data_IF_913928590652
#
_entry.id   IF_913928590652
#
_cell.length_a   1.000
_cell.length_b   1.000
_cell.length_c   1.000
_cell.angle_alpha   90.00
_cell.angle_beta   90.00
_cell.angle_gamma   90.00
#
_symmetry.space_group_name_H-M   'P 1'
#
loop_
_entity.id
_entity.type
_entity.pdbx_description
1 polymer ?
#
# COMPACT_ATOMS: atom_id res chain seq x y z
N UNK A 1 10.80 -8.30 -13.93
CA UNK A 1 9.31 -8.71 -14.18
C UNK A 1 9.34 -10.67 -14.34
N UNK A 2 8.84 -11.18 -13.61
CA UNK A 2 8.83 -12.67 -13.94
C UNK A 2 8.33 -13.09 -15.32
N UNK A 3 8.26 -13.85 -16.22
CA UNK A 3 7.98 -14.48 -17.12
C UNK A 3 7.76 -15.41 -17.16
N UNK A 4 6.14 -16.00 -17.33
CA UNK A 4 5.98 -17.31 -17.31
C UNK A 4 5.53 -17.69 -18.73
N UNK A 5 5.16 -18.89 -18.94
CA UNK A 5 4.32 -19.06 -20.32
C UNK A 5 3.57 -20.36 -19.98
N UNK A 6 2.46 -19.88 -20.27
CA UNK A 6 0.73 -20.61 -20.13
C UNK A 6 -0.03 -20.99 -21.31
N UNK A 7 0.41 -22.23 -22.17
CA UNK A 7 -0.80 -22.43 -23.17
C UNK A 7 0.04 -22.11 -24.70
N UNK A 8 1.06 -21.62 -24.45
CA UNK A 8 1.81 -20.74 -25.74
C UNK A 8 1.65 -19.20 -25.28
N UNK A 9 1.03 -18.53 -24.27
CA UNK A 9 1.23 -17.16 -24.17
C UNK A 9 2.00 -16.84 -23.09
N UNK A 10 2.73 -15.75 -23.12
CA UNK A 10 3.82 -15.12 -22.29
C UNK A 10 2.84 -14.30 -21.56
N UNK A 11 2.99 -14.40 -20.10
CA UNK A 11 2.57 -13.45 -19.12
C UNK A 11 3.96 -12.96 -18.14
N UNK A 12 3.83 -11.51 -18.37
CA UNK A 12 4.74 -10.56 -17.38
C UNK A 12 3.76 -10.82 -16.17
N UNK A 13 4.61 -11.63 -14.75
CA UNK A 13 4.41 -11.25 -13.50
C UNK A 13 5.35 -9.75 -13.01
N UNK A 14 5.20 -8.98 -12.02
CA UNK A 14 5.55 -7.83 -11.40
C UNK A 14 6.49 -9.15 -10.44
N UNK A 15 7.60 -8.16 -10.33
CA UNK A 15 8.77 -8.93 -9.10
C UNK A 15 9.18 -8.29 -8.52
N UNK A 16 9.40 -7.19 -8.24
CA UNK A 16 9.59 -6.01 -7.75
C UNK A 16 8.94 -4.89 -7.30
N UNK A 17 8.96 -4.33 -6.31
CA UNK A 17 7.68 -2.99 -5.79
C UNK A 17 7.69 -2.00 -6.72
N UNK A 18 8.94 -2.08 -7.64
CA UNK A 18 9.24 -0.93 -8.56
C UNK A 18 8.38 -1.05 -9.90
N UNK A 19 7.82 -2.60 -10.11
CA UNK A 19 6.67 -2.70 -11.27
C UNK A 19 5.35 -3.04 -10.88
N UNK A 20 5.34 -2.95 -9.69
CA UNK A 20 3.83 -2.74 -8.54
C UNK A 20 3.41 -1.66 -8.80
N UNK A 21 2.27 -1.24 -9.65
CA UNK A 21 1.38 0.02 -9.28
C UNK A 21 0.36 -0.37 -7.62
N UNK A 22 0.10 1.03 -7.52
CA UNK A 22 -0.70 0.84 -6.02
C UNK A 22 -1.73 0.32 -6.31
N UNK A 23 -2.49 0.49 -7.41
CA UNK A 23 -3.77 -0.13 -7.97
C UNK A 23 -3.88 -1.40 -8.39
N UNK A 24 -2.62 -1.81 -8.45
CA UNK A 24 -2.39 -3.49 -8.98
C UNK A 24 -2.02 -4.13 -7.60
N UNK A 25 -1.76 -3.62 -6.95
CA UNK A 25 -1.31 -4.30 -4.76
C UNK A 25 -2.19 -3.90 -3.67
N UNK A 26 -3.45 -3.46 -4.45
CA UNK A 26 -4.41 -3.01 -4.24
C UNK A 26 -5.33 -4.04 -4.50
N UNK A 27 -5.46 -4.84 -5.51
CA UNK A 27 -6.21 -5.62 -6.07
C UNK A 27 -5.63 -7.04 -5.69
N UNK A 28 -4.81 -7.50 -5.28
CA UNK A 28 -3.92 -8.44 -4.16
C UNK A 28 -4.06 -8.53 -2.83
N UNK A 29 -3.67 -7.03 -2.43
CA UNK A 29 -4.31 -7.30 -0.81
C UNK A 29 -6.08 -7.69 -0.89
N UNK A 30 -7.03 -7.06 -1.57
CA UNK A 30 -8.36 -7.43 -1.49
C UNK A 30 -8.41 -8.95 -1.55
N UNK A 31 -8.05 -9.79 -2.53
CA UNK A 31 -7.55 -10.90 -2.31
C UNK A 31 -7.10 -11.57 -1.17
N UNK A 32 -5.97 -11.25 -0.58
CA UNK A 32 -5.44 -11.93 0.42
C UNK A 32 -6.61 -11.62 1.85
N UNK A 33 -7.26 -10.38 1.61
CA UNK A 33 -7.98 -10.01 3.14
C UNK A 33 -9.22 -11.07 2.66
N UNK A 34 -10.07 -10.93 1.71
CA UNK A 34 -11.37 -12.04 1.14
C UNK A 34 -10.79 -13.59 2.03
N UNK A 35 -9.75 -13.92 2.09
CA UNK A 35 -9.40 -15.51 2.48
C UNK A 35 -8.27 -15.14 4.05
N UNK A 36 -8.07 -14.11 4.68
CA UNK A 36 -7.57 -13.99 6.32
C UNK A 36 -8.78 -14.41 7.15
N UNK A 37 -8.72 -15.50 7.59
CA UNK A 37 -9.24 -16.40 8.87
C UNK A 37 -9.90 -15.71 9.68
N UNK A 38 -10.73 -15.42 10.62
CA UNK A 38 -11.33 -14.76 11.78
C UNK A 38 -11.07 -15.74 12.75
N UNK A 39 -11.06 -14.94 13.73
CA UNK A 39 -11.18 -15.51 15.33
C UNK A 39 -12.08 -16.29 15.61
N UNK A 40 -13.68 -16.19 14.90
CA UNK A 40 -14.76 -16.59 14.90
C UNK A 40 -14.47 -18.54 14.04
N UNK A 41 -14.22 -17.83 12.86
CA UNK A 41 -13.81 -18.93 11.91
C UNK A 41 -12.83 -20.09 12.48
N UNK A 42 -11.77 -19.69 13.05
CA UNK A 42 -11.31 -20.30 14.00
C UNK A 42 -11.15 -21.30 14.98
N UNK A 43 -12.67 -20.87 15.67
CA UNK A 43 -12.92 -21.69 16.76
C UNK A 43 -14.26 -22.24 16.29
N UNK A 44 -14.81 -22.07 15.12
CA UNK A 44 -16.02 -22.98 14.32
C UNK A 44 -15.73 -23.79 13.70
N UNK A 45 -14.87 -24.00 13.40
CA UNK A 45 -14.37 -25.25 12.65
C UNK A 45 -13.82 -26.91 13.63
N UNK A 46 -14.38 -28.10 13.04
CA UNK A 46 -13.15 -29.21 13.67
C UNK A 46 -12.68 -29.86 12.74
N UNK A 47 -12.17 -29.16 12.02
CA UNK A 47 -11.04 -29.71 10.97
C UNK A 47 -10.38 -28.35 10.92
N UNK A 48 -9.62 -27.74 11.25
CA UNK A 48 -8.95 -26.40 11.26
C UNK A 48 -7.90 -26.15 10.17
N UNK A 49 -7.26 -27.25 10.49
CA UNK A 49 -5.99 -27.58 9.27
C UNK A 49 -6.24 -28.04 8.06
N UNK A 50 -8.13 -28.54 7.69
CA UNK A 50 -8.35 -28.49 6.36
C UNK A 50 -9.21 -27.42 5.78
N UNK A 51 -9.53 -26.54 6.45
CA UNK A 51 -9.89 -25.65 6.47
C UNK A 51 -8.77 -24.17 5.99
N UNK A 52 -8.01 -24.04 6.58
CA UNK A 52 -6.93 -23.11 6.37
C UNK A 52 -6.45 -23.71 5.45
N UNK A 53 -5.76 -25.43 4.85
CA UNK A 53 -5.43 -25.29 3.72
C UNK A 53 -6.63 -25.51 2.09
N UNK A 54 -7.18 -25.64 2.68
CA UNK A 54 -8.93 -25.03 1.64
C UNK A 54 -8.70 -23.59 1.04
N UNK A 55 -8.89 -23.01 1.96
CA UNK A 55 -8.66 -21.33 2.00
C UNK A 55 -7.47 -20.97 1.40
N UNK A 56 -6.62 -21.26 1.76
CA UNK A 56 -4.89 -21.03 1.27
C UNK A 56 -5.24 -21.50 -0.52
N UNK A 57 -5.43 -22.23 -0.80
CA UNK A 57 -6.09 -23.02 -2.31
C UNK A 57 -6.79 -22.40 -3.17
N UNK A 58 -7.26 -21.54 -2.43
CA UNK A 58 -9.14 -20.99 -2.90
C UNK A 58 -7.85 -19.72 -3.17
N UNK A 59 -7.61 -19.05 -2.45
CA UNK A 59 -6.47 -17.48 -2.94
C UNK A 59 -5.45 -17.65 -3.36
N UNK A 60 -4.60 -18.55 -3.68
CA UNK A 60 -3.77 -18.76 -4.69
C UNK A 60 -4.35 -19.10 -5.47
N UNK A 61 -5.24 -19.66 -6.46
CA UNK A 61 -6.15 -19.58 -7.18
C UNK A 61 -6.22 -18.27 -7.96
N UNK A 62 -6.87 -17.39 -7.00
CA UNK A 62 -7.49 -16.00 -7.15
C UNK A 62 -6.41 -15.00 -7.35
N UNK A 63 -5.05 -15.16 -6.55
CA UNK A 63 -3.75 -14.38 -7.39
C UNK A 63 -3.55 -14.52 -8.45
N UNK A 64 -3.41 -15.97 -8.90
CA UNK A 64 -2.54 -16.51 -9.99
C UNK A 64 -4.00 -16.23 -11.36
N UNK A 65 -5.01 -16.11 -11.18
CA UNK A 65 -5.97 -15.41 -11.85
C UNK A 65 -6.13 -14.07 -12.27
N UNK A 66 -5.56 -13.48 -11.23
CA UNK A 66 -5.49 -11.76 -10.88
C UNK A 66 -4.44 -11.23 -11.71
N UNK A 67 -2.97 -12.27 -11.02
CA UNK A 67 -1.73 -11.80 -11.58
C UNK A 67 -1.88 -11.88 -13.21
N UNK A 68 -2.29 -13.19 -13.79
CA UNK A 68 -1.76 -13.68 -14.99
C UNK A 68 -2.90 -13.05 -16.27
N UNK A 69 -4.38 -12.49 -15.52
CA UNK A 69 -5.47 -12.22 -15.92
C UNK A 69 -5.89 -13.37 -17.12
N UNK A 70 -5.43 -14.65 -16.34
CA UNK A 70 -6.22 -16.16 -17.40
C UNK A 70 -7.87 -16.03 -16.70
N UNK A 71 -8.43 -16.71 -17.58
CA UNK A 71 -10.24 -17.13 -17.67
C UNK A 71 -10.09 -18.36 -16.66
N UNK A 72 -10.88 -18.64 -15.71
CA UNK A 72 -11.26 -19.69 -14.83
C UNK A 72 -10.81 -21.27 -15.56
N UNK A 73 -11.83 -20.80 -16.94
CA UNK A 73 -11.50 -22.27 -17.91
C UNK A 73 -10.03 -22.46 -17.91
N UNK A 74 -9.34 -21.92 -18.34
CA UNK A 74 -7.77 -21.88 -18.67
C UNK A 74 -6.95 -22.29 -17.51
N UNK A 75 -7.52 -21.87 -15.96
CA UNK A 75 -6.58 -22.39 -15.04
C UNK A 75 -6.81 -23.44 -14.45
N UNK A 76 -7.74 -23.95 -14.97
CA UNK A 76 -8.31 -25.87 -14.47
C UNK A 76 -6.95 -26.75 -15.02
N UNK A 77 -5.74 -26.32 -16.18
CA UNK A 77 -5.17 -27.18 -16.89
C UNK A 77 -3.67 -26.51 -16.60
N UNK A 78 -3.59 -25.30 -16.06
CA UNK A 78 -2.31 -24.81 -15.71
C UNK A 78 -1.01 -25.87 -14.61
N UNK A 79 0.30 -25.95 -14.84
CA UNK A 79 0.35 -26.67 -14.24
C UNK A 79 0.72 -26.36 -12.73
N UNK A 80 0.66 -27.12 -11.70
CA UNK A 80 0.71 -26.25 -9.84
C UNK A 80 2.21 -25.80 -9.90
N UNK A 81 3.15 -26.10 -10.75
CA UNK A 81 4.59 -25.57 -10.70
C UNK A 81 4.33 -24.63 -10.72
N UNK A 82 3.43 -23.69 -11.82
CA UNK A 82 3.58 -22.27 -12.51
C UNK A 82 2.47 -21.65 -11.48
N UNK A 83 1.53 -22.43 -10.70
CA UNK A 83 0.70 -21.25 -9.64
C UNK A 83 2.15 -21.70 -8.58
N UNK A 84 2.39 -22.20 -7.71
CA UNK A 84 3.92 -21.88 -6.98
C UNK A 84 4.88 -20.95 -7.62
N UNK A 85 5.17 -20.91 -8.56
CA UNK A 85 6.41 -20.30 -9.04
C UNK A 85 5.90 -18.54 -8.76
N UNK A 86 4.91 -18.56 -9.24
CA UNK A 86 3.97 -16.82 -9.17
C UNK A 86 4.02 -16.98 -7.87
N UNK A 87 3.00 -17.08 -7.00
CA UNK A 87 2.90 -16.79 -5.34
C UNK A 87 4.81 -17.50 -4.78
N UNK A 88 5.41 -17.61 -4.86
CA UNK A 88 6.71 -17.51 -4.20
C UNK A 88 6.93 -16.33 -4.61
N UNK A 89 7.08 -15.89 -6.30
CA UNK A 89 7.51 -14.91 -6.55
C UNK A 89 6.84 -13.20 -5.60
N UNK A 90 5.47 -13.54 -5.38
CA UNK A 90 4.69 -12.67 -4.69
C UNK A 90 5.12 -12.65 -3.15
N UNK A 91 5.46 -13.58 -2.50
CA UNK A 91 5.88 -13.60 -1.55
C UNK A 91 7.58 -12.86 -1.22
N UNK A 92 8.29 -12.74 -2.08
CA UNK A 92 9.61 -12.67 -2.01
C UNK A 92 9.35 -11.12 -2.43
N UNK A 93 8.45 -10.88 -2.60
CA UNK A 93 7.99 -9.36 -2.93
C UNK A 93 7.35 -8.59 -1.88
N UNK A 94 6.51 -9.19 -0.97
CA UNK A 94 5.92 -8.77 -0.09
C UNK A 94 7.03 -9.06 1.37
N UNK A 95 8.12 -9.45 1.33
CA UNK A 95 9.33 -9.41 2.38
C UNK A 95 8.95 -7.51 2.66
N UNK A 96 9.94 -7.23 3.79
CA UNK A 96 9.92 -5.93 4.52
C UNK A 96 10.59 -5.30 3.23
N UNK A 97 9.90 -4.29 2.95
CA UNK A 97 10.51 -2.91 2.29
C UNK A 97 11.30 -2.26 3.17
N UNK A 98 12.98 -2.24 2.41
CA UNK A 98 13.73 -1.26 2.95
C UNK A 98 13.41 0.21 1.96
N UNK A 99 13.48 1.39 2.97
CA UNK A 99 13.13 2.39 2.09
C UNK A 99 14.70 3.18 2.25
N UNK A 100 15.03 3.41 0.89
CA UNK A 100 15.67 3.95 0.15
C UNK A 100 16.35 5.63 0.56
N UNK A 101 14.77 6.54 0.99
CA UNK A 101 15.34 7.75 1.67
C UNK A 101 15.06 8.68 0.33
N UNK A 102 14.64 8.62 -0.39
CA UNK A 102 14.33 8.79 -1.26
C UNK A 102 13.70 10.92 -1.44
N UNK A 103 14.03 11.95 -1.51
CA UNK A 103 14.03 13.01 -1.68
C UNK A 103 13.10 13.50 -2.77
N UNK A 104 12.85 13.06 -3.89
CA UNK A 104 11.67 13.32 -4.76
C UNK A 104 11.72 11.51 -5.85
N UNK A 105 10.22 11.98 -6.88
CA UNK A 105 9.97 10.77 -7.44
C UNK A 105 10.04 11.54 -8.86
N UNK A 106 9.86 10.83 -9.86
CA UNK A 106 9.03 11.08 -11.28
C UNK A 106 8.24 10.52 -11.66
N UNK A 107 7.57 10.99 -11.89
CA UNK A 107 5.70 10.48 -12.83
C UNK A 107 5.06 11.31 -13.84
N UNK A 108 4.79 10.62 -14.83
CA UNK A 108 4.30 11.09 -15.83
C UNK A 108 4.88 12.19 -16.35
N UNK A 109 6.10 12.59 -16.05
CA UNK A 109 7.13 13.30 -16.85
C UNK A 109 7.52 14.99 -15.81
N UNK A 110 6.84 14.58 -15.05
CA UNK A 110 6.63 15.73 -13.50
C UNK A 110 7.86 14.83 -12.72
N UNK A 111 7.96 16.34 -11.72
CA UNK A 111 8.97 15.88 -10.56
C UNK A 111 8.52 16.19 -9.33
N UNK A 112 7.68 15.27 -8.26
CA UNK A 112 7.39 15.61 -6.88
C UNK A 112 8.69 15.78 -5.84
N UNK A 113 8.45 16.40 -5.13
CA UNK A 113 8.73 16.07 -3.90
C UNK A 113 8.74 15.82 -2.56
N UNK A 114 8.87 15.08 -1.55
CA UNK A 114 8.41 14.29 -0.61
C UNK A 114 8.42 15.30 0.43
N UNK A 115 7.47 15.62 1.41
CA UNK A 115 7.43 16.80 2.65
C UNK A 115 8.00 16.41 3.51
N UNK A 116 9.83 16.24 3.09
CA UNK A 116 10.85 15.65 4.45
C UNK A 116 10.82 16.73 5.28
N UNK A 117 10.75 18.23 5.17
CA UNK A 117 11.00 18.73 6.03
C UNK A 117 9.63 19.66 6.49
N UNK A 118 8.80 18.85 6.58
CA UNK A 118 7.06 19.29 6.40
C UNK A 118 6.84 20.43 8.05
N UNK A 119 7.55 20.29 9.23
CA UNK A 119 7.32 21.43 10.17
C UNK A 119 7.75 22.56 9.49
N UNK A 120 8.73 22.79 8.31
CA UNK A 120 8.99 24.11 7.78
C UNK A 120 8.10 24.89 7.03
N UNK A 121 8.41 23.49 5.69
CA UNK A 121 7.39 24.01 4.04
C UNK A 121 5.70 23.28 4.29
N UNK A 122 5.60 22.41 4.95
CA UNK A 122 4.24 22.32 5.12
C UNK A 122 3.31 23.33 5.46
N UNK A 123 1.99 23.55 5.09
CA UNK A 123 0.91 24.33 6.30
C UNK A 123 0.32 23.85 6.83
N UNK A 124 -0.38 24.26 7.49
CA UNK A 124 -1.43 23.89 8.86
C UNK A 124 -2.82 23.42 7.86
N UNK A 125 -3.31 23.69 7.04
CA UNK A 125 -4.30 23.04 5.83
C UNK A 125 -3.86 21.76 5.65
N UNK A 126 -2.48 21.61 5.00
CA UNK A 126 -1.91 20.27 4.58
C UNK A 126 -2.27 19.62 5.35
N UNK A 127 -1.68 19.50 7.09
CA UNK A 127 -1.67 18.82 7.97
C UNK A 127 -2.98 18.58 8.40
N UNK A 128 -4.07 19.06 8.74
CA UNK A 128 -5.15 18.84 8.61
C UNK A 128 -6.16 18.22 7.67
N UNK A 129 -6.04 18.32 6.78
CA UNK A 129 -6.80 17.72 5.20
C UNK A 129 -6.25 16.22 5.44
N UNK A 130 -4.44 15.87 5.42
CA UNK A 130 -4.27 14.34 5.95
C UNK A 130 -4.19 13.96 6.55
N UNK A 131 -4.59 14.25 7.65
CA UNK A 131 -5.12 14.13 9.03
C UNK A 131 -6.65 13.37 9.05
N UNK A 132 -7.33 14.14 8.33
CA UNK A 132 -9.15 13.94 8.34
C UNK A 132 -9.26 12.60 7.65
N UNK A 133 -8.43 12.31 6.83
CA UNK A 133 -8.45 10.99 6.11
C UNK A 133 -8.38 9.48 6.48
N UNK A 134 -7.23 10.00 7.37
CA UNK A 134 -6.52 8.99 8.16
C UNK A 134 -7.89 8.60 9.17
N UNK A 135 -8.45 9.60 9.81
CA UNK A 135 -9.64 9.33 10.65
C UNK A 135 -10.59 7.98 10.03
N UNK A 136 -10.67 8.20 8.72
CA UNK A 136 -11.77 7.29 8.17
C UNK A 136 -11.51 5.84 7.27
N UNK A 137 -10.09 5.27 7.89
CA UNK A 137 -9.67 4.40 7.60
C UNK A 137 -10.54 3.14 7.99
N UNK A 138 -10.95 3.01 8.97
CA UNK A 138 -11.82 1.94 9.04
C UNK A 138 -12.48 1.50 8.33
N UNK A 139 -13.50 2.77 7.71
CA UNK A 139 -14.29 2.54 6.80
C UNK A 139 -14.04 2.09 5.41
N UNK A 140 -12.93 1.66 4.77
CA UNK A 140 -12.45 1.87 3.29
C UNK A 140 -12.21 0.31 3.12
N UNK A 141 -12.22 0.24 1.75
CA UNK A 141 -12.51 -1.51 1.49
C UNK A 141 -10.65 -1.85 1.54
N UNK A 142 -9.69 -1.29 1.37
CA UNK A 142 -8.10 -1.43 1.36
C UNK A 142 -7.54 -0.75 2.32
N UNK A 143 -8.46 -0.22 3.98
CA UNK A 143 -7.68 0.23 4.72
C UNK A 143 -7.08 1.97 4.28
N UNK A 144 -5.98 1.79 4.88
CA UNK A 144 -4.91 3.22 4.59
C UNK A 144 -4.64 3.13 3.09
N UNK A 145 -4.52 1.92 1.98
CA UNK A 145 -4.37 2.38 0.71
C UNK A 145 -5.03 2.96 0.17
N UNK A 146 -6.35 2.70 0.43
CA UNK A 146 -7.31 3.59 -0.18
C UNK A 146 -6.73 5.29 -0.28
N UNK A 147 -6.51 5.86 0.96
CA UNK A 147 -6.16 7.19 1.30
C UNK A 147 -4.57 7.56 1.03
N UNK A 148 -3.46 6.88 0.47
CA UNK A 148 -2.37 7.14 0.53
C UNK A 148 -2.63 7.79 -0.90
N UNK A 149 -3.05 7.92 -2.06
CA UNK A 149 -3.08 8.64 -3.11
C UNK A 149 -3.40 9.81 -3.06
N UNK A 150 -4.54 10.51 -2.23
CA UNK A 150 -5.17 11.53 -1.99
C UNK A 150 -4.12 12.18 -0.91
N UNK A 151 -3.24 11.78 0.52
CA UNK A 151 -2.51 12.29 1.20
C UNK A 151 -1.24 12.72 0.50
N UNK A 152 -0.72 11.62 -0.84
CA UNK A 152 0.44 11.88 -1.72
C UNK A 152 -0.05 13.40 -2.81
N UNK A 153 -1.14 13.64 -3.25
CA UNK A 153 -1.59 14.78 -3.66
C UNK A 153 -1.62 15.38 -3.30
N UNK A 154 -2.08 15.70 -2.02
CA UNK A 154 -2.01 17.31 -0.57
C UNK A 154 -0.78 17.22 -0.25
N UNK A 155 0.64 16.24 0.19
CA UNK A 155 1.76 16.59 0.23
C UNK A 155 2.88 16.56 -0.33
N UNK A 156 2.72 15.84 -1.42
CA UNK A 156 3.99 15.68 -2.35
C UNK A 156 3.38 16.47 -3.78
N UNK A 157 4.68 17.97 -3.62
CA UNK A 157 4.11 19.23 -4.53
C UNK A 157 5.38 19.07 -5.32
N UNK A 158 4.86 19.52 -6.53
CA UNK A 158 6.12 20.05 -7.54
C UNK A 158 6.64 21.50 -7.33
N UNK A 159 7.91 21.67 -8.11
CA UNK A 159 8.42 22.88 -7.59
C UNK A 159 7.51 23.97 -8.04
N UNK A 160 7.17 25.41 -7.19
CA UNK A 160 6.53 26.19 -7.43
C UNK A 160 4.82 25.75 -7.31
N UNK A 161 4.56 24.45 -7.26
CA UNK A 161 3.32 24.19 -7.07
C UNK A 161 2.23 24.75 -5.82
N UNK A 162 1.52 25.41 -6.31
CA UNK A 162 0.35 26.27 -5.36
C UNK A 162 -0.67 24.82 -5.54
N UNK A 163 -0.87 24.71 -4.26
CA UNK A 163 -2.27 23.85 -4.10
C UNK A 163 -3.53 24.25 -4.61
N UNK A 164 -4.12 23.73 -5.50
CA UNK A 164 -5.40 24.13 -5.74
C UNK A 164 -5.85 22.34 -5.05
N UNK A 165 -7.33 23.24 -4.21
CA UNK A 165 -8.43 21.71 -3.55
C UNK A 165 -8.79 21.26 -4.78
N UNK A 166 -9.20 21.93 -6.00
CA UNK A 166 -10.24 21.28 -7.42
C UNK A 166 -9.64 20.21 -7.70
N UNK A 167 -8.05 20.43 -7.74
CA UNK A 167 -6.67 19.37 -8.40
C UNK A 167 -6.72 18.11 -7.37
N UNK A 168 -6.85 18.13 -6.58
CA UNK A 168 -6.48 17.02 -5.46
C UNK A 168 -7.04 15.48 -6.28
N UNK A 169 -8.15 16.05 -6.62
CA UNK A 169 -9.04 14.49 -6.93
C UNK A 169 -8.34 13.98 -7.96
N UNK A 170 -7.80 14.62 -9.27
CA UNK A 170 -7.69 14.22 -10.60
C UNK A 170 -5.81 13.98 -9.93
N UNK A 171 -4.81 14.43 -9.18
CA UNK A 171 -3.61 14.11 -9.15
C UNK A 171 -3.87 12.81 -7.98
N UNK A 172 -4.40 12.77 -7.25
CA UNK A 172 -4.85 11.46 -6.75
C UNK A 172 -5.13 10.42 -7.85
N UNK A 173 -6.05 10.15 -8.19
CA UNK A 173 -6.53 9.09 -9.38
C UNK A 173 -5.23 8.81 -10.23
N UNK A 174 -4.54 9.88 -10.74
CA UNK A 174 -3.19 9.65 -11.33
C UNK A 174 -1.98 8.84 -10.29
N UNK A 175 -1.82 9.07 -9.45
CA UNK A 175 -1.24 8.55 -8.09
C UNK A 175 -1.38 7.28 -7.75
N UNK A 176 -2.52 6.54 -8.05
CA UNK A 176 -2.70 5.26 -8.15
C UNK A 176 -1.80 4.61 -8.81
N UNK A 177 -1.39 5.22 -10.04
CA UNK A 177 -0.67 4.47 -10.84
C UNK A 177 0.87 4.70 -10.11
N UNK A 178 1.19 5.15 -9.49
CA UNK A 178 2.61 5.13 -9.33
C UNK A 178 3.09 3.77 -8.47
N UNK A 179 3.94 3.36 -8.49
CA UNK A 179 4.90 2.51 -7.98
C UNK A 179 4.97 2.09 -6.74
N UNK A 180 4.95 0.45 -5.80
CA UNK A 180 4.96 0.24 -4.78
C UNK A 180 5.94 0.83 -3.59
N UNK A 181 7.37 1.34 -4.60
CA UNK A 181 8.43 1.53 -3.87
C UNK A 181 7.98 2.69 -3.44
N UNK A 182 7.56 3.94 -4.64
CA UNK A 182 7.26 5.12 -3.88
C UNK A 182 6.06 5.24 -2.77
N UNK A 183 5.39 4.31 -3.02
CA UNK A 183 4.30 4.03 -2.39
C UNK A 183 4.88 4.04 -1.01
N UNK A 184 5.62 3.24 -0.42
CA UNK A 184 6.57 3.08 0.64
C UNK A 184 7.02 3.67 1.31
N UNK A 185 7.84 4.63 0.47
CA UNK A 185 8.84 5.85 0.72
C UNK A 185 7.93 6.97 1.44
N UNK A 186 6.82 7.33 0.94
CA UNK A 186 5.62 8.01 1.31
C UNK A 186 5.06 7.13 2.84
N UNK A 187 4.86 6.32 2.97
CA UNK A 187 4.55 5.44 4.30
C UNK A 187 5.57 5.47 5.32
N UNK A 188 6.70 5.82 4.84
CA UNK A 188 7.66 5.83 6.07
C UNK A 188 8.03 6.86 6.07
N UNK A 189 7.66 7.85 5.60
CA UNK A 189 7.62 9.36 6.05
C UNK A 189 6.66 9.64 6.75
N UNK A 190 5.32 9.36 6.16
CA UNK A 190 4.44 9.48 7.41
C UNK A 190 4.37 8.74 8.69
N UNK A 191 5.28 7.70 8.90
CA UNK A 191 4.95 6.97 10.04
C UNK A 191 6.25 8.20 10.65
N UNK A 192 7.78 8.15 10.26
CA UNK A 192 8.25 9.08 11.21
C UNK A 192 7.59 10.41 11.58
N UNK A 193 7.03 10.71 10.60
CA UNK A 193 6.42 12.17 11.24
C UNK A 193 5.40 12.01 12.28
N UNK A 194 4.85 10.69 12.50
CA UNK A 194 3.68 10.71 13.79
C UNK A 194 4.18 10.46 14.81
N UNK A 195 5.77 9.69 14.66
CA UNK A 195 6.59 9.22 15.69
C UNK A 195 7.04 10.86 16.35
N UNK A 196 7.52 11.52 15.34
CA UNK A 196 7.64 13.12 15.93
C UNK A 196 7.19 13.58 16.69
N UNK A 197 6.19 13.78 15.76
CA UNK A 197 4.57 14.83 16.39
C UNK A 197 4.49 13.86 17.83
N UNK A 198 4.29 12.78 18.17
CA UNK A 198 3.76 12.22 19.54
C UNK A 198 5.26 12.55 20.74
N UNK A 199 6.56 12.46 20.13
CA UNK A 199 7.80 12.86 21.04
C UNK A 199 7.47 14.23 21.41
N UNK A 200 7.03 15.30 20.48
CA UNK A 200 7.14 16.48 20.70
C UNK A 200 6.27 16.56 21.95
N UNK A 201 4.43 15.95 21.89
CA UNK A 201 3.48 15.92 22.26
C UNK A 201 4.03 15.59 23.80
N UNK A 202 4.85 14.30 23.93
CA UNK A 202 5.06 13.85 25.64
C UNK A 202 6.22 14.84 26.08
N UNK A 203 7.39 15.72 25.14
CA UNK A 203 7.85 16.67 25.92
C UNK A 203 7.04 17.81 26.51
N UNK A 204 6.20 18.11 25.81
CA UNK A 204 5.42 19.25 25.82
C UNK A 204 4.31 18.61 27.37
N UNK A 205 4.17 17.56 27.14
CA UNK A 205 2.92 17.16 29.17
C UNK A 205 3.87 17.19 29.67
N UNK A 206 5.42 16.84 29.96
CA UNK A 206 6.42 16.42 30.97
C UNK A 206 7.11 17.98 30.74
N UNK A 207 7.01 18.96 30.42
CA UNK A 207 7.19 20.19 30.83
C UNK A 207 5.98 21.43 31.96
N UNK A 208 5.05 20.98 31.29
CA UNK A 208 3.36 21.33 32.11
C UNK A 208 3.34 20.34 33.14
N UNK A 209 3.31 19.24 33.56
CA UNK A 209 3.70 18.91 34.88
C UNK A 209 4.50 18.82 35.83
N UNK A 210 6.12 19.25 35.00
CA UNK A 210 6.48 19.94 36.14
C UNK A 210 6.74 21.63 36.56
N UNK A 211 5.79 22.07 35.40
CA UNK A 211 5.40 23.67 36.08
C UNK A 211 4.52 23.93 36.79
N UNK A 212 3.04 22.59 37.09
CA UNK A 212 2.12 22.47 38.19
C UNK A 212 2.45 22.15 39.10
N UNK A 213 3.69 21.25 39.72
CA UNK A 213 4.36 20.82 40.64
C UNK A 213 4.95 21.67 41.28
N UNK A 214 5.40 22.88 40.84
CA UNK A 214 6.10 23.88 41.95
C UNK A 214 5.08 25.44 42.35
#
# INVERSE_FOLDING_TARGET
>A
MLNIEINNKEYNIPNKWEEMTLDYYCGIYEIIKKYQITEDEENSENDLTKYIANQENKMYRDLFIYMTKIDEKTMKNVPISDVFAVIECLEEIMEEYKPKGLDYFEFEGDVYYFPLDFLRTGTFGDYIESQQLEMNTQYLKNGRFDILPEQMAILCKKVDEEVDLDDIDEKAKKFRGLTMDIVWEFSFFLNKRTLASLNVIKTFSEMVEQKVSQ
#
